data_IF_407545601936
#
_entry.id   IF_407545601936
#
_cell.length_a   1.000
_cell.length_b   1.000
_cell.length_c   1.000
_cell.angle_alpha   90.00
_cell.angle_beta   90.00
_cell.angle_gamma   90.00
#
_symmetry.space_group_name_H-M   'P 1'
#
loop_
_entity.id
_entity.type
_entity.pdbx_description
1 polymer ?
#
# COMPACT_ATOMS: atom_id res chain seq x y z
N UNK A 1 -35.74 -69.66 20.12
CA UNK A 1 -36.71 -70.28 19.96
C UNK A 1 -37.68 -69.31 18.85
N UNK A 2 -37.28 -69.66 17.23
CA UNK A 2 -38.14 -69.08 16.49
C UNK A 2 -40.11 -68.52 16.85
N UNK A 3 -39.98 -67.72 16.13
CA UNK A 3 -41.02 -67.58 14.88
C UNK A 3 -41.55 -66.00 14.68
N UNK A 4 -41.63 -65.60 13.48
CA UNK A 4 -41.51 -64.25 12.88
C UNK A 4 -43.74 -64.54 12.18
N UNK A 5 -44.16 -63.22 12.86
CA UNK A 5 -45.08 -63.36 11.51
C UNK A 5 -45.37 -62.06 10.83
N UNK A 6 -45.65 -61.78 9.85
CA UNK A 6 -46.12 -60.83 8.94
C UNK A 6 -46.79 -59.57 8.92
N UNK A 7 -47.87 -58.65 8.57
CA UNK A 7 -48.59 -58.08 8.01
C UNK A 7 -48.18 -57.05 7.50
N UNK A 8 -47.90 -56.76 5.88
CA UNK A 8 -49.17 -56.26 4.98
C UNK A 8 -50.09 -55.21 5.03
N UNK A 9 -50.15 -54.13 4.75
CA UNK A 9 -51.02 -53.32 4.55
C UNK A 9 -51.97 -53.69 3.49
N UNK A 10 -53.15 -53.07 3.73
CA UNK A 10 -53.53 -52.52 2.50
C UNK A 10 -54.28 -51.29 2.61
N UNK A 11 -54.42 -50.38 1.84
CA UNK A 11 -54.90 -48.87 1.20
C UNK A 11 -57.11 -48.78 1.48
N UNK A 12 -57.57 -48.55 1.97
CA UNK A 12 -58.42 -47.20 1.26
C UNK A 12 -59.14 -46.50 2.70
N UNK A 13 -59.17 -45.23 2.29
CA UNK A 13 -60.68 -44.60 2.19
C UNK A 13 -60.23 -43.19 1.92
N UNK A 14 -60.61 -42.94 1.04
CA UNK A 14 -61.30 -41.51 0.24
C UNK A 14 -62.75 -41.36 0.80
N UNK A 15 -63.16 -40.04 1.06
CA UNK A 15 -64.14 -39.31 0.90
C UNK A 15 -64.55 -38.04 1.67
N UNK A 16 -64.02 -37.10 1.25
CA UNK A 16 -64.46 -35.86 1.58
C UNK A 16 -65.26 -34.96 2.96
N UNK A 17 -64.42 -34.14 3.75
CA UNK A 17 -65.08 -33.69 4.06
C UNK A 17 -64.79 -31.69 3.71
N UNK A 18 -65.64 -31.26 2.78
CA UNK A 18 -65.42 -30.27 2.83
C UNK A 18 -65.53 -28.60 4.03
N UNK A 19 -64.63 -28.17 3.79
CA UNK A 19 -64.72 -27.07 4.81
C UNK A 19 -63.50 -25.99 4.91
N UNK A 20 -63.85 -25.18 4.20
CA UNK A 20 -63.16 -23.73 4.27
C UNK A 20 -62.07 -23.75 3.72
N UNK A 21 -61.29 -23.46 2.67
CA UNK A 21 -60.82 -21.87 2.49
C UNK A 21 -60.06 -21.53 1.36
N UNK A 22 -61.32 -20.96 -0.19
CA UNK A 22 -60.74 -20.18 -1.44
C UNK A 22 -60.61 -19.55 -1.00
N UNK A 23 -59.10 -18.33 -0.51
CA UNK A 23 -58.90 -17.41 -0.91
C UNK A 23 -57.11 -17.69 -1.65
N UNK A 24 -57.47 -18.01 -2.25
CA UNK A 24 -56.24 -17.30 -3.61
C UNK A 24 -55.93 -15.77 -3.23
N UNK A 25 -54.55 -15.74 -2.37
CA UNK A 25 -54.62 -14.38 -2.61
C UNK A 25 -53.18 -13.92 -4.40
N UNK A 26 -54.12 -13.38 -4.90
CA UNK A 26 -53.71 -12.65 -5.84
C UNK A 26 -52.76 -11.68 -5.21
N UNK A 27 -52.22 -11.70 -4.35
CA UNK A 27 -51.51 -10.37 -4.23
C UNK A 27 -51.02 -9.46 -5.57
N UNK A 28 -51.68 -8.80 -6.19
CA UNK A 28 -51.22 -7.87 -7.25
C UNK A 28 -50.15 -7.20 -5.96
N UNK A 29 -48.93 -7.11 -6.71
CA UNK A 29 -47.73 -6.91 -6.46
C UNK A 29 -47.90 -4.92 -6.61
N UNK A 30 -48.63 -3.89 -5.58
CA UNK A 30 -48.24 -2.74 -5.56
C UNK A 30 -47.39 -2.25 -6.40
N UNK A 31 -47.24 -1.62 -7.46
CA UNK A 31 -45.87 -0.83 -8.01
C UNK A 31 -45.74 0.26 -6.97
N UNK A 32 -44.23 0.29 -6.72
CA UNK A 32 -43.75 0.78 -5.25
C UNK A 32 -43.73 1.97 -5.92
N UNK A 33 -44.17 3.10 -4.69
CA UNK A 33 -45.04 4.40 -5.31
C UNK A 33 -44.02 4.98 -6.08
N UNK A 34 -44.31 5.72 -7.22
CA UNK A 34 -43.25 6.34 -7.77
C UNK A 34 -42.78 7.55 -6.90
N UNK A 35 -41.58 7.61 -6.73
CA UNK A 35 -40.78 8.34 -5.94
C UNK A 35 -40.81 9.82 -6.90
N UNK A 36 -41.24 10.84 -5.97
CA UNK A 36 -41.05 12.12 -7.06
C UNK A 36 -39.56 11.63 -7.50
N UNK A 37 -39.43 12.19 -9.09
CA UNK A 37 -37.80 12.36 -9.19
C UNK A 37 -37.02 13.80 -8.98
N UNK A 38 -36.48 13.05 -8.63
CA UNK A 38 -34.92 14.38 -7.19
C UNK A 38 -35.14 15.48 -8.79
N UNK A 39 -35.66 16.55 -8.68
CA UNK A 39 -35.05 17.80 -9.44
C UNK A 39 -33.87 17.40 -10.04
N UNK A 40 -33.60 17.23 -11.43
CA UNK A 40 -32.13 17.26 -12.03
C UNK A 40 -31.49 18.15 -11.52
N UNK A 41 -30.82 18.61 -10.92
CA UNK A 41 -29.65 19.47 -10.06
C UNK A 41 -29.40 19.85 -11.47
N UNK A 42 -28.58 21.11 -11.82
CA UNK A 42 -27.66 21.62 -12.59
C UNK A 42 -26.25 20.74 -12.25
N UNK A 43 -25.08 20.31 -13.37
CA UNK A 43 -24.06 20.05 -13.01
C UNK A 43 -23.66 20.99 -12.20
N UNK A 44 -23.21 20.79 -10.66
CA UNK A 44 -22.47 21.54 -10.62
C UNK A 44 -21.06 21.92 -10.72
N UNK A 45 -20.52 22.86 -11.57
CA UNK A 45 -19.18 22.56 -11.86
C UNK A 45 -18.16 22.80 -10.84
N UNK A 46 -17.45 21.37 -11.64
CA UNK A 46 -16.76 21.03 -10.15
C UNK A 46 -15.45 22.22 -10.72
N UNK A 47 -14.96 23.18 -10.18
CA UNK A 47 -14.01 24.25 -10.83
C UNK A 47 -12.79 22.65 -10.02
N UNK A 48 -12.04 22.86 -11.34
CA UNK A 48 -10.87 21.76 -11.14
C UNK A 48 -10.50 21.77 -10.28
N UNK A 49 -10.19 20.83 -9.57
CA UNK A 49 -9.24 20.58 -8.19
C UNK A 49 -7.77 21.66 -8.08
N UNK A 50 -7.90 22.96 -8.06
CA UNK A 50 -6.74 23.48 -7.96
C UNK A 50 -5.44 23.11 -6.94
N UNK A 51 -6.16 21.88 -5.86
CA UNK A 51 -5.13 21.59 -4.47
C UNK A 51 -4.28 20.96 -5.04
N UNK A 52 -4.24 20.18 -6.00
CA UNK A 52 -2.76 19.46 -5.99
C UNK A 52 -1.82 20.09 -6.26
N UNK A 53 -1.07 20.29 -4.93
CA UNK A 53 0.14 20.47 -4.56
C UNK A 53 0.96 20.08 -4.28
N UNK A 54 2.18 19.78 -4.40
CA UNK A 54 3.32 19.32 -4.28
C UNK A 54 3.74 19.50 -2.73
N UNK A 55 3.90 21.00 -2.71
CA UNK A 55 4.37 21.69 -1.66
C UNK A 55 3.34 21.80 -0.12
N UNK A 56 2.21 21.02 -0.41
CA UNK A 56 1.44 21.14 0.71
C UNK A 56 1.96 20.19 1.65
N UNK A 57 2.52 18.59 1.25
CA UNK A 57 2.61 18.18 2.03
C UNK A 57 4.53 17.92 1.89
N UNK A 58 5.16 17.91 0.98
CA UNK A 58 6.51 18.02 0.77
C UNK A 58 6.93 19.30 0.60
N UNK A 59 8.35 19.05 0.75
CA UNK A 59 9.54 20.26 0.61
C UNK A 59 9.95 19.64 -0.52
N UNK A 60 10.25 20.38 -2.30
CA UNK A 60 11.42 19.34 -2.36
C UNK A 60 13.26 19.94 -1.75
N UNK A 61 13.19 18.62 -1.81
CA UNK A 61 15.08 18.42 -1.52
C UNK A 61 15.71 19.16 -1.74
N UNK A 62 16.79 19.94 -1.07
CA UNK A 62 17.96 21.19 -1.16
C UNK A 62 19.10 19.84 -1.11
N UNK A 63 20.24 20.17 -2.25
CA UNK A 63 21.67 19.45 -1.94
C UNK A 63 21.79 19.35 -0.81
N UNK A 64 21.95 20.36 0.32
CA UNK A 64 22.70 19.97 1.52
C UNK A 64 21.53 19.18 2.14
N UNK A 65 23.20 18.46 2.83
CA UNK A 65 22.49 16.84 4.01
C UNK A 65 21.51 17.64 5.19
N UNK A 66 20.83 16.89 5.15
CA UNK A 66 19.60 16.48 6.18
C UNK A 66 19.93 15.91 7.27
N UNK A 67 19.49 15.37 8.84
CA UNK A 67 19.88 14.97 9.67
C UNK A 67 18.24 14.08 9.93
N UNK A 68 18.29 12.52 10.17
CA UNK A 68 17.38 12.30 10.73
C UNK A 68 15.76 13.30 11.58
N UNK A 69 15.04 12.50 11.79
CA UNK A 69 14.09 13.79 12.81
C UNK A 69 14.04 13.34 14.10
N UNK A 70 13.56 13.88 15.27
CA UNK A 70 14.04 13.58 16.75
C UNK A 70 13.69 12.58 16.82
N UNK A 71 12.84 11.55 16.13
CA UNK A 71 12.67 10.18 16.18
C UNK A 71 13.36 8.93 15.41
N UNK A 72 14.28 9.63 14.41
CA UNK A 72 15.13 9.20 13.59
C UNK A 72 14.40 8.71 12.55
N UNK A 73 13.26 8.82 12.36
CA UNK A 73 12.85 8.85 10.92
C UNK A 73 13.72 9.67 9.29
N UNK A 74 13.54 8.69 8.48
CA UNK A 74 14.08 8.96 7.57
C UNK A 74 13.20 9.83 6.26
N UNK A 75 13.03 11.14 6.28
CA UNK A 75 12.03 11.77 5.63
C UNK A 75 12.63 12.28 4.39
N UNK A 76 13.61 12.33 3.51
CA UNK A 76 14.26 12.12 2.37
C UNK A 76 13.88 11.36 1.48
N UNK A 77 13.12 11.35 0.34
CA UNK A 77 13.46 10.15 -0.43
C UNK A 77 13.39 10.68 -1.89
N UNK A 78 14.20 10.01 -3.17
CA UNK A 78 13.72 10.20 -3.99
C UNK A 78 12.57 8.96 -4.40
N UNK A 79 11.41 9.51 -4.74
CA UNK A 79 10.28 8.50 -4.90
C UNK A 79 10.38 8.80 -6.92
N UNK A 80 10.05 7.67 -6.98
CA UNK A 80 9.55 7.60 -8.68
C UNK A 80 7.91 7.65 -8.77
N UNK A 81 7.54 7.94 -9.86
CA UNK A 81 5.83 7.96 -10.55
C UNK A 81 5.59 6.89 -10.06
N UNK A 82 4.17 6.66 -9.92
CA UNK A 82 3.99 5.31 -9.60
C UNK A 82 3.71 4.50 -10.67
N UNK A 83 3.86 3.41 -10.70
CA UNK A 83 3.77 2.28 -11.77
C UNK A 83 2.66 1.86 -11.90
N UNK A 84 1.25 2.03 -12.59
CA UNK A 84 0.21 1.70 -12.28
C UNK A 84 0.17 -0.16 -12.90
N UNK A 85 -0.93 -0.79 -11.61
CA UNK A 85 -0.99 -2.16 -11.43
C UNK A 85 -2.71 -2.50 -11.39
N UNK A 86 -3.17 -3.59 -11.61
CA UNK A 86 -4.35 -3.96 -11.78
C UNK A 86 -4.36 -4.65 -10.17
N UNK A 87 -4.79 -4.23 -9.20
CA UNK A 87 -5.03 -4.51 -8.24
C UNK A 87 -6.14 -4.11 -7.41
N UNK A 88 -7.45 -4.79 -7.40
CA UNK A 88 -8.66 -5.04 -6.42
C UNK A 88 -8.45 -4.74 -5.37
N UNK A 89 -7.96 -5.23 -4.42
CA UNK A 89 -7.44 -5.63 -3.28
C UNK A 89 -6.28 -6.36 -2.35
N UNK A 90 -5.93 -5.83 -1.55
CA UNK A 90 -4.67 -6.14 -1.06
C UNK A 90 -4.75 -7.27 -0.29
N UNK A 91 -5.36 -8.22 0.02
CA UNK A 91 -5.03 -9.70 0.58
C UNK A 91 -4.38 -10.29 -0.34
N UNK A 92 -3.64 -9.99 -1.71
CA UNK A 92 -3.04 -10.62 -2.08
C UNK A 92 -1.34 -10.74 -2.12
N UNK A 93 -0.86 -9.89 -1.27
CA UNK A 93 0.17 -9.17 -0.89
C UNK A 93 0.97 -10.38 -0.04
N UNK A 94 0.87 -11.86 -0.83
CA UNK A 94 1.89 -12.12 -0.39
C UNK A 94 3.39 -12.34 -1.11
N UNK A 95 4.20 -12.89 0.04
CA UNK A 95 5.61 -12.70 -0.41
C UNK A 95 6.14 -12.73 -1.86
N UNK A 96 5.59 -13.85 -2.48
CA UNK A 96 5.71 -14.66 -3.63
C UNK A 96 4.83 -13.48 -4.88
N UNK A 97 3.44 -12.92 -4.33
CA UNK A 97 2.78 -11.92 -5.23
C UNK A 97 3.96 -10.77 -5.03
N UNK A 98 4.60 -9.93 -3.77
CA UNK A 98 5.32 -9.00 -3.60
C UNK A 98 6.56 -9.42 -4.81
N UNK A 99 7.33 -10.31 -4.65
CA UNK A 99 9.37 -10.83 -4.77
C UNK A 99 8.40 -10.30 -6.15
N UNK A 100 7.63 -11.25 -7.21
CA UNK A 100 7.10 -11.82 -8.41
C UNK A 100 7.20 -9.86 -9.12
N UNK A 101 5.87 -9.12 -8.46
CA UNK A 101 5.90 -7.78 -8.78
C UNK A 101 6.87 -6.65 -8.91
N UNK A 102 7.66 -6.86 -7.83
CA UNK A 102 9.13 -6.15 -7.75
C UNK A 102 9.92 -6.31 -8.34
N UNK A 103 10.35 -8.02 -8.84
CA UNK A 103 10.94 -8.33 -10.03
C UNK A 103 10.83 -7.66 -11.20
N UNK A 104 9.87 -7.69 -12.09
CA UNK A 104 9.10 -7.64 -13.03
C UNK A 104 9.24 -6.02 -13.43
N UNK A 105 8.98 -5.20 -12.44
CA UNK A 105 8.68 -3.75 -12.51
C UNK A 105 9.96 -3.19 -11.95
N UNK A 106 11.13 -3.31 -12.10
CA UNK A 106 12.16 -2.91 -11.19
C UNK A 106 12.88 -1.81 -12.36
N UNK A 107 13.09 -0.67 -11.42
CA UNK A 107 13.49 0.10 -12.38
C UNK A 107 15.33 0.12 -13.03
N UNK A 108 15.58 -0.81 -12.29
CA UNK A 108 17.25 -1.22 -12.40
C UNK A 108 17.38 -2.68 -11.57
N UNK A 109 18.19 -3.43 -11.88
CA UNK A 109 18.55 -4.33 -12.02
C UNK A 109 20.65 -4.22 -11.09
N UNK A 110 20.89 -2.88 -10.94
CA UNK A 110 21.94 -2.92 -10.15
C UNK A 110 21.46 -2.26 -8.77
N UNK A 111 20.29 -2.95 -7.56
CA UNK A 111 19.84 -2.05 -6.66
C UNK A 111 20.66 -1.20 -5.96
N UNK A 112 22.19 -0.89 -6.29
CA UNK A 112 22.78 0.52 -5.34
C UNK A 112 22.48 1.93 -6.68
N UNK A 113 22.15 1.69 -7.56
CA UNK A 113 21.96 2.62 -8.36
C UNK A 113 21.08 3.73 -7.34
N UNK A 114 21.67 5.28 -7.43
CA UNK A 114 20.74 6.15 -7.08
C UNK A 114 20.59 7.25 -7.95
N UNK A 115 19.24 7.26 -8.54
CA UNK A 115 18.77 8.25 -9.78
C UNK A 115 18.98 9.69 -9.50
N UNK A 116 18.68 10.11 -10.29
CA UNK A 116 18.90 12.03 -9.95
C UNK A 116 17.57 12.25 -10.20
N UNK A 117 17.46 13.81 -9.59
CA UNK A 117 15.73 14.48 -9.48
C UNK A 117 15.51 14.79 -10.97
N UNK A 118 14.75 14.67 -11.18
CA UNK A 118 13.91 15.25 -12.38
C UNK A 118 14.58 14.03 -13.47
N UNK A 119 15.23 12.98 -13.11
CA UNK A 119 15.11 11.86 -14.01
C UNK A 119 13.86 11.28 -14.57
N UNK A 120 14.49 10.64 -16.03
CA UNK A 120 13.57 9.62 -16.52
C UNK A 120 13.93 8.26 -16.55
N UNK A 121 12.77 7.43 -16.41
CA UNK A 121 13.05 5.92 -16.72
C UNK A 121 12.02 5.38 -16.92
N UNK A 122 12.57 4.07 -17.74
CA UNK A 122 11.03 2.98 -18.55
C UNK A 122 11.41 1.94 -17.53
N UNK A 123 10.05 1.93 -17.35
CA UNK A 123 9.46 0.74 -15.97
C UNK A 123 8.31 0.11 -16.76
N UNK A 124 8.62 -1.56 -17.59
CA UNK A 124 7.81 -1.91 -18.30
C UNK A 124 7.51 -0.72 -19.70
N UNK A 125 6.28 -0.51 -19.84
CA UNK A 125 5.38 0.42 -20.96
C UNK A 125 5.29 1.92 -20.93
N UNK A 126 6.07 2.19 -19.08
CA UNK A 126 5.73 3.37 -18.74
C UNK A 126 7.17 4.02 -18.69
N UNK A 127 6.82 5.78 -19.10
CA UNK A 127 7.78 5.92 -19.02
C UNK A 127 7.40 7.06 -17.70
N UNK A 128 8.35 6.93 -16.58
CA UNK A 128 8.60 7.80 -15.14
C UNK A 128 9.31 8.76 -14.86
N UNK A 129 9.20 9.74 -13.94
CA UNK A 129 10.15 10.62 -13.65
C UNK A 129 10.26 10.33 -12.07
N UNK A 130 11.49 10.77 -11.42
CA UNK A 130 12.11 10.44 -10.27
C UNK A 130 11.66 12.15 -9.82
N UNK A 131 11.44 12.07 -8.19
CA UNK A 131 11.05 13.44 -7.50
C UNK A 131 12.10 13.54 -6.52
N UNK A 132 12.91 14.14 -5.85
CA UNK A 132 13.70 14.65 -4.54
C UNK A 132 12.58 14.79 -3.87
N UNK A 133 12.35 14.43 -2.55
CA UNK A 133 11.12 15.61 -1.77
C UNK A 133 11.56 15.00 -0.07
N UNK A 134 11.21 15.83 0.70
CA UNK A 134 11.45 15.98 1.86
C UNK A 134 9.97 15.67 2.08
N UNK A 135 9.86 14.56 3.22
CA UNK A 135 8.18 14.46 3.52
C UNK A 135 8.22 15.72 4.70
N UNK A 136 6.98 16.38 5.42
CA UNK A 136 6.89 17.60 6.56
C UNK A 136 6.50 16.66 7.58
N UNK A 137 6.10 15.21 7.64
CA UNK A 137 5.52 14.21 8.71
C UNK A 137 6.96 13.52 8.75
N UNK A 138 7.00 12.38 9.77
CA UNK A 138 7.70 11.53 9.95
C UNK A 138 7.34 10.52 9.03
N UNK A 139 6.14 10.37 8.28
CA UNK A 139 6.30 8.97 7.24
C UNK A 139 5.86 9.83 5.53
N UNK A 140 6.16 9.13 4.74
CA UNK A 140 6.38 9.41 3.83
C UNK A 140 4.86 8.93 2.86
N UNK A 141 3.77 9.94 3.00
CA UNK A 141 2.69 9.48 2.18
C UNK A 141 2.24 9.53 0.43
N UNK A 142 2.69 8.51 0.70
CA UNK A 142 2.41 8.21 -1.11
C UNK A 142 0.57 8.47 -2.23
N UNK A 143 -0.17 8.59 -1.27
CA UNK A 143 -1.65 8.69 -1.75
C UNK A 143 -1.25 10.14 -2.10
N UNK A 144 -0.84 10.89 -0.70
CA UNK A 144 -0.80 12.59 -1.05
C UNK A 144 0.32 12.63 -2.37
N UNK A 145 1.05 12.18 -2.76
CA UNK A 145 2.10 12.51 -3.41
C UNK A 145 1.70 12.33 -5.11
N UNK A 146 0.93 11.33 -5.38
CA UNK A 146 -0.12 10.21 -6.62
C UNK A 146 -0.85 11.69 -6.65
N UNK A 147 -1.62 11.97 -5.64
CA UNK A 147 -2.84 13.01 -5.80
C UNK A 147 -2.20 14.60 -6.31
N UNK A 148 -1.08 14.82 -5.71
CA UNK A 148 -0.39 16.23 -5.67
C UNK A 148 0.17 16.48 -7.25
N UNK A 149 0.45 15.36 -7.79
CA UNK A 149 1.11 15.16 -9.44
C UNK A 149 0.34 14.56 -10.25
N UNK A 150 -0.99 14.89 -9.77
CA UNK A 150 -1.87 14.45 -10.77
C UNK A 150 -2.01 13.08 -11.49
N UNK A 151 -1.93 11.72 -10.83
CA UNK A 151 -1.57 10.43 -11.02
C UNK A 151 -2.38 9.35 -10.49
N UNK A 152 -2.80 8.37 -10.55
CA UNK A 152 -4.10 7.69 -10.51
C UNK A 152 -3.27 6.97 -8.90
N UNK A 153 -3.79 7.16 -7.68
CA UNK A 153 -3.51 6.47 -6.17
C UNK A 153 -3.69 5.25 -5.98
N UNK A 154 -4.28 4.58 -6.22
CA UNK A 154 -4.55 3.31 -6.53
C UNK A 154 -4.40 2.12 -6.97
N UNK A 155 -3.91 1.25 -6.92
CA UNK A 155 -3.43 -0.31 -7.84
C UNK A 155 -1.89 0.38 -8.57
N UNK A 156 -1.22 0.70 -7.59
CA UNK A 156 0.22 1.61 -7.98
C UNK A 156 1.25 0.38 -7.01
N UNK A 157 2.31 0.63 -7.64
CA UNK A 157 3.56 0.54 -7.19
C UNK A 157 4.50 1.66 -7.40
N UNK A 158 5.90 1.90 -6.11
CA UNK A 158 6.23 2.81 -6.15
C UNK A 158 7.81 2.58 -5.98
N UNK A 159 8.74 3.09 -6.82
CA UNK A 159 10.02 2.79 -6.26
C UNK A 159 10.88 4.17 -5.14
N UNK A 160 11.78 3.79 -4.49
CA UNK A 160 11.94 4.97 -3.68
C UNK A 160 13.80 4.95 -3.23
N UNK A 161 14.12 5.71 -3.55
CA UNK A 161 15.80 5.38 -2.96
C UNK A 161 16.07 6.64 -2.09
N UNK A 162 16.69 6.60 -1.35
CA UNK A 162 17.26 7.43 -0.34
C UNK A 162 18.99 6.85 0.19
N UNK A 163 19.72 8.32 0.24
CA UNK A 163 20.73 7.87 0.62
C UNK A 163 21.32 8.25 1.97
N UNK A 164 21.64 7.43 3.11
CA UNK A 164 22.43 7.96 3.83
C UNK A 164 24.05 7.65 4.25
N UNK A 165 24.79 8.77 5.16
CA UNK A 165 26.34 9.04 4.77
C UNK A 165 26.43 9.16 6.31
N UNK A 166 27.40 8.23 6.53
CA UNK A 166 27.68 7.68 8.16
C UNK A 166 29.13 8.31 8.46
N UNK A 167 29.34 8.84 9.77
CA UNK A 167 30.76 9.29 10.01
C UNK A 167 31.44 8.32 10.26
N UNK A 168 30.87 7.26 11.01
CA UNK A 168 31.65 5.96 11.19
C UNK A 168 30.98 4.77 11.37
N UNK A 169 31.45 3.32 11.23
CA UNK A 169 30.58 2.24 10.92
C UNK A 169 29.36 2.63 12.15
N UNK A 170 28.55 2.04 12.28
CA UNK A 170 27.83 1.93 13.04
C UNK A 170 26.98 0.59 12.93
N UNK A 171 27.40 -0.40 13.83
CA UNK A 171 27.14 -1.97 14.13
C UNK A 171 25.89 -2.02 14.53
N UNK A 172 25.29 -3.33 14.59
CA UNK A 172 24.08 -4.04 15.30
C UNK A 172 22.97 -3.45 15.60
N UNK A 173 22.64 -2.34 14.68
CA UNK A 173 20.90 -1.46 14.08
C UNK A 173 20.08 -2.54 13.08
N UNK A 174 19.17 -2.25 13.04
CA UNK A 174 17.95 -2.50 12.48
C UNK A 174 17.12 -1.67 11.21
N UNK A 175 17.01 -1.57 10.46
CA UNK A 175 15.77 -1.37 9.28
C UNK A 175 14.67 -1.54 10.09
N UNK A 176 14.25 -0.69 10.09
CA UNK A 176 12.45 -0.72 11.15
C UNK A 176 11.74 0.36 10.22
N UNK A 177 10.62 -0.83 9.62
CA UNK A 177 9.65 0.03 8.42
C UNK A 177 8.06 -0.12 8.87
N UNK A 178 7.11 0.86 9.13
CA UNK A 178 6.00 0.59 8.38
C UNK A 178 5.27 0.99 7.27
N UNK A 179 4.44 0.53 7.19
CA UNK A 179 4.22 0.09 5.39
C UNK A 179 2.47 0.36 5.36
N UNK A 180 1.76 0.46 4.67
CA UNK A 180 0.73 0.66 4.01
C UNK A 180 0.32 0.35 2.65
N UNK A 181 0.39 -0.92 1.96
CA UNK A 181 0.10 -2.59 2.57
C UNK A 181 1.19 -3.02 2.46
N UNK A 182 2.08 -3.18 1.14
CA UNK A 182 2.87 -4.33 0.77
C UNK A 182 4.06 -3.43 0.69
N UNK A 183 5.72 -4.22 1.50
CA UNK A 183 6.78 -3.50 0.90
C UNK A 183 8.06 -4.22 0.74
N UNK A 184 9.01 -3.94 0.74
CA UNK A 184 10.34 -4.57 0.29
C UNK A 184 11.46 -3.55 0.26
N UNK A 185 12.37 -3.75 1.19
CA UNK A 185 13.22 -2.86 1.64
C UNK A 185 14.72 -3.68 1.53
N UNK A 186 15.92 -2.67 0.55
CA UNK A 186 17.41 -3.10 0.76
C UNK A 186 18.22 -2.39 1.29
N UNK A 187 18.93 -2.49 1.49
CA UNK A 187 20.19 -1.88 2.09
C UNK A 187 21.56 -2.44 1.20
N UNK A 188 22.36 -1.35 0.83
CA UNK A 188 23.66 -1.25 0.11
C UNK A 188 23.65 -2.60 -1.42
N UNK A 189 22.14 -2.95 -2.03
CA UNK A 189 21.76 -3.93 -2.86
C UNK A 189 21.48 -5.23 -2.03
N UNK A 190 21.53 -5.22 -0.65
CA UNK A 190 20.95 -6.65 0.04
C UNK A 190 19.25 -6.36 0.67
N UNK A 191 18.75 -7.58 0.52
CA UNK A 191 17.50 -7.65 0.86
C UNK A 191 17.66 -7.38 2.30
N UNK A 192 16.80 -6.40 3.03
CA UNK A 192 16.76 -5.89 4.13
C UNK A 192 15.41 -6.50 5.05
N UNK A 193 14.53 -6.48 4.78
CA UNK A 193 12.91 -6.75 5.26
C UNK A 193 12.23 -6.38 3.98
N UNK A 194 10.69 -7.38 4.25
CA UNK A 194 9.77 -7.45 3.33
C UNK A 194 8.31 -7.29 4.60
N UNK A 195 7.68 -6.51 4.02
CA UNK A 195 6.47 -6.29 4.69
C UNK A 195 5.34 -6.93 3.74
N UNK A 196 4.67 -8.00 3.53
CA UNK A 196 3.79 -8.67 3.59
C UNK A 196 2.67 -8.75 3.96
N UNK A 197 1.19 -8.57 3.14
CA UNK A 197 -0.14 -8.66 3.53
C UNK A 197 -0.80 -7.94 3.67
N UNK A 198 -2.23 -7.30 3.74
CA UNK A 198 -3.28 -6.35 4.06
C UNK A 198 -2.91 -5.77 4.88
N UNK A 199 -2.41 -4.10 5.46
CA UNK A 199 -1.24 -4.22 6.34
C UNK A 199 -1.87 -2.60 6.51
N UNK A 200 -1.93 -2.25 7.81
CA UNK A 200 -1.85 -0.49 8.24
C UNK A 200 -0.59 -0.29 8.60
N UNK A 201 0.04 1.19 8.39
CA UNK A 201 1.03 1.56 8.72
C UNK A 201 1.23 1.82 10.15
N UNK A 202 1.65 1.22 10.91
CA UNK A 202 2.58 1.10 11.72
C UNK A 202 3.89 1.12 11.77
N UNK A 203 4.21 2.00 13.15
CA UNK A 203 5.48 2.66 13.20
C UNK A 203 6.57 0.95 13.82
N UNK A 204 7.76 1.22 13.03
CA UNK A 204 8.36 -0.11 13.12
C UNK A 204 7.67 -1.29 12.91
N UNK A 205 6.42 -1.59 12.12
CA UNK A 205 5.70 -3.03 12.06
C UNK A 205 6.68 -3.94 11.72
N UNK A 206 7.74 -3.72 10.78
CA UNK A 206 8.66 -4.71 10.70
C UNK A 206 9.98 -4.59 10.98
N UNK A 207 11.06 -5.45 11.46
CA UNK A 207 12.78 -4.93 11.63
C UNK A 207 13.17 -5.84 10.35
N UNK A 208 14.37 -5.42 9.97
CA UNK A 208 15.26 -5.99 9.46
C UNK A 208 16.07 -7.36 10.99
N UNK A 209 16.62 -8.32 10.37
CA UNK A 209 17.93 -8.49 10.89
C UNK A 209 18.84 -7.65 11.55
N UNK A 210 19.96 -7.62 12.24
CA UNK A 210 20.88 -6.90 12.35
C UNK A 210 21.56 -6.32 11.55
N UNK A 211 21.84 -5.08 10.83
CA UNK A 211 22.48 -4.92 10.07
C UNK A 211 23.71 -3.81 10.42
N UNK A 212 24.81 -3.58 9.77
CA UNK A 212 25.72 -3.02 10.08
C UNK A 212 25.86 -1.74 8.88
N UNK A 213 25.53 -0.34 9.35
CA UNK A 213 26.18 0.64 8.55
C UNK A 213 27.72 0.83 8.07
N UNK A 214 27.76 1.21 7.03
CA UNK A 214 29.35 0.95 6.49
C UNK A 214 29.48 2.49 7.19
N UNK A 215 30.93 3.12 7.46
CA UNK A 215 31.20 4.32 7.61
C UNK A 215 31.20 5.08 5.70
N UNK A 216 30.52 6.12 5.50
CA UNK A 216 30.40 6.54 4.39
C UNK A 216 29.34 6.62 3.66
N UNK A 217 28.99 6.25 2.46
CA UNK A 217 27.60 6.10 1.88
C UNK A 217 27.15 5.21 1.85
N UNK A 218 25.55 5.13 2.08
CA UNK A 218 24.78 3.48 2.57
C UNK A 218 23.74 3.86 1.50
N UNK A 219 23.07 2.84 0.80
CA UNK A 219 22.29 3.22 -0.20
C UNK A 219 20.65 2.37 0.58
N UNK A 220 19.72 2.59 0.86
CA UNK A 220 18.28 2.39 1.03
C UNK A 220 17.74 2.58 -0.07
N UNK A 221 16.86 1.57 -0.60
CA UNK A 221 15.86 1.23 -2.09
C UNK A 221 14.96 0.80 -1.32
N UNK A 222 13.68 1.00 -1.56
CA UNK A 222 12.11 0.49 -1.05
C UNK A 222 11.70 0.11 -2.44
N UNK A 223 10.37 -0.90 -2.56
CA UNK A 223 9.36 -0.57 -3.58
C UNK A 223 7.97 -0.98 -2.16
N UNK A 224 7.29 -0.03 -2.37
CA UNK A 224 5.37 -0.26 -1.85
C UNK A 224 5.04 -0.26 -2.54
N UNK A 225 4.00 -1.25 -2.63
CA UNK A 225 2.58 -1.25 -3.15
C UNK A 225 1.46 -1.37 -2.56
N UNK A 226 0.07 -0.91 -3.29
CA UNK A 226 -0.92 -0.81 -2.55
C UNK A 226 -2.13 -0.74 -3.55
N UNK A 227 -3.16 -1.59 -3.41
CA UNK A 227 -4.48 -1.81 -4.12
C UNK A 227 -5.12 -0.52 -4.10
N UNK A 228 -6.54 -0.41 -3.41
CA UNK A 228 -7.25 0.35 -3.02
C UNK A 228 -6.41 1.21 -1.24
N UNK A 229 -6.90 2.10 -1.11
CA UNK A 229 -6.90 2.76 -0.12
C UNK A 229 -5.92 3.71 0.14
N UNK A 230 -5.32 3.83 1.36
CA UNK A 230 -4.32 5.27 2.32
C UNK A 230 -3.28 3.93 1.64
N UNK A 231 -2.05 5.12 0.85
CA UNK A 231 -0.57 4.31 0.59
C UNK A 231 0.62 5.48 1.52
N UNK A 232 1.20 4.81 2.22
CA UNK A 232 2.44 5.30 3.02
C UNK A 232 3.48 4.62 3.59
N UNK A 233 4.52 5.24 4.04
CA UNK A 233 5.27 4.32 4.92
C UNK A 233 6.08 5.07 5.61
N UNK A 234 7.02 4.68 6.60
CA UNK A 234 8.14 5.51 7.45
C UNK A 234 9.11 4.61 7.76
N UNK A 235 10.53 4.99 7.72
CA UNK A 235 11.35 3.87 7.98
C UNK A 235 12.31 4.15 8.71
N UNK A 236 13.56 3.94 9.65
CA UNK A 236 14.72 4.58 10.23
C UNK A 236 14.96 3.24 10.74
N UNK A 237 16.73 3.62 11.14
CA UNK A 237 17.16 2.71 12.18
C UNK A 237 17.07 2.94 13.66
N UNK A 238 16.95 2.08 14.22
CA UNK A 238 16.84 1.70 15.58
C UNK A 238 18.09 0.58 16.24
N UNK A 239 19.18 1.01 17.18
CA UNK A 239 20.05 0.07 18.30
C UNK A 239 19.40 -1.05 18.15
N UNK A 240 20.08 -1.93 18.86
CA UNK A 240 19.89 -3.11 19.71
C UNK A 240 18.48 -2.82 21.07
N UNK A 241 18.84 -1.67 21.35
CA UNK A 241 17.86 -1.52 22.67
C UNK A 241 16.35 -0.93 22.04
N UNK A 242 16.39 -0.89 20.62
CA UNK A 242 14.84 -0.30 19.76
C UNK A 242 15.02 1.63 19.84
N UNK A 243 16.15 1.61 20.61
CA UNK A 243 16.44 3.03 20.10
C UNK A 243 16.62 4.30 19.15
N UNK A 244 16.32 4.72 19.04
CA UNK A 244 16.70 5.77 17.27
C UNK A 244 17.79 5.86 17.15
N UNK A 245 18.95 5.34 15.80
CA UNK A 245 20.04 6.06 15.52
C UNK A 245 19.63 7.46 14.62
N UNK A 246 20.70 8.08 15.03
CA UNK A 246 20.08 9.39 14.49
C UNK A 246 21.54 9.87 14.03
N UNK A 247 22.65 9.54 14.05
CA UNK A 247 24.30 9.92 13.75
C UNK A 247 24.51 9.40 12.54
N UNK A 248 23.95 9.85 11.56
CA UNK A 248 23.66 9.87 10.03
C UNK A 248 23.45 10.99 9.74
N UNK A 249 23.69 11.47 8.34
CA UNK A 249 22.97 12.42 7.42
C UNK A 249 22.78 11.59 6.43
N UNK A 250 21.17 12.19 5.61
CA UNK A 250 20.37 12.22 4.27
C UNK A 250 20.69 12.62 3.22
N UNK A 251 20.93 12.21 2.51
CA UNK A 251 20.78 13.10 0.63
C UNK A 251 19.74 11.78 -0.02
N UNK A 252 19.80 12.93 -1.40
CA UNK A 252 19.40 12.08 -2.61
C UNK A 252 19.92 11.83 -3.43
N UNK A 253 21.65 12.02 -3.12
CA UNK A 253 22.67 12.42 -4.21
C UNK A 253 23.92 11.22 -3.23
#
# INVERSE_FOLDING_TARGET
MNRKFKSLLPAMAFVVLSGLQLCSFTAFGQNPPTQPQRPNLPPIPISGDTTHTLTRYFIPAAGSKKTPDSKGFIQRWLVLEPVKKTIARNNIFTDNYLRTNFSADNFSANYTIVPKNGEQVKVGDQELKWYALDSKTYNFNLYHFTYAINKPPYGVLFWLVTVINCPEEIKNVRLAAGCNSGSMWWLNGEEALMLSGDRDMIVDNGTSSLVTLRKGKNIIRGAVINGPGMCNFCVRFVDEKGLPVKNFSISYE
#
